data_IF_960071993687
#
_entry.id   IF_960071993687
#
_cell.length_a   1.000
_cell.length_b   1.000
_cell.length_c   1.000
_cell.angle_alpha   90.00
_cell.angle_beta   90.00
_cell.angle_gamma   90.00
#
_symmetry.space_group_name_H-M   'P 1'
#
loop_
_entity.id
_entity.type
_entity.pdbx_description
1 polymer ?
#
# COMPACT_ATOMS: atom_id res chain seq x y z
N UNK A 1 -2.59 -9.49 -18.40
CA UNK A 1 -1.58 -9.92 -17.47
C UNK A 1 -1.69 -8.49 -16.89
N UNK A 2 -1.46 -7.69 -17.37
CA UNK A 2 -1.06 -5.78 -16.26
C UNK A 2 -2.44 -5.86 -15.93
N UNK A 3 -3.70 -5.42 -16.48
CA UNK A 3 -4.82 -5.24 -15.09
C UNK A 3 -5.47 -6.08 -14.06
N UNK A 4 -4.38 -7.42 -14.09
CA UNK A 4 -4.61 -8.45 -12.93
C UNK A 4 -3.75 -7.85 -12.15
N UNK A 5 -2.69 -7.28 -12.52
CA UNK A 5 -1.30 -6.93 -11.04
C UNK A 5 -1.94 -5.29 -10.36
N UNK A 6 -1.93 -4.64 -11.89
CA UNK A 6 -2.74 -3.40 -11.45
C UNK A 6 -3.70 -2.42 -10.58
N UNK A 7 -4.92 -4.07 -10.25
CA UNK A 7 -6.02 -3.92 -9.41
C UNK A 7 -5.85 -5.07 -8.15
N UNK A 8 -4.85 -5.91 -8.65
CA UNK A 8 -4.49 -6.26 -6.79
C UNK A 8 -3.61 -5.47 -6.33
N UNK A 9 -2.29 -5.23 -6.59
CA UNK A 9 -1.56 -4.79 -5.77
C UNK A 9 -1.64 -2.96 -6.30
N UNK A 10 -1.29 -2.64 -5.10
CA UNK A 10 -1.96 -0.76 -5.36
C UNK A 10 -0.56 -0.05 -5.70
N UNK A 11 0.36 -1.15 -5.07
CA UNK A 11 2.03 -0.72 -5.28
C UNK A 11 2.05 0.23 -6.96
N UNK A 12 2.84 1.29 -7.00
CA UNK A 12 3.42 2.09 -8.10
C UNK A 12 4.40 1.35 -8.49
N UNK A 13 5.87 1.28 -7.82
CA UNK A 13 6.60 0.57 -8.42
C UNK A 13 6.63 -0.92 -9.07
N UNK A 14 6.28 -1.23 -10.39
CA UNK A 14 5.99 -1.98 -11.16
C UNK A 14 7.37 -2.41 -12.19
N UNK A 15 7.65 -3.68 -12.18
CA UNK A 15 9.31 -3.81 -12.95
C UNK A 15 8.70 -4.93 -14.10
N UNK A 16 8.76 -4.94 -15.26
CA UNK A 16 8.94 -5.94 -15.81
C UNK A 16 10.18 -6.10 -16.23
N UNK A 17 10.71 -7.17 -16.25
CA UNK A 17 11.73 -7.61 -17.00
C UNK A 17 11.90 -8.85 -18.00
N UNK A 18 12.74 -8.95 -18.96
CA UNK A 18 12.53 -9.37 -20.50
C UNK A 18 11.85 -8.74 -21.23
N UNK A 19 11.09 -7.51 -21.13
CA UNK A 19 10.36 -7.14 -21.72
C UNK A 19 10.74 -6.18 -23.41
N UNK A 20 10.16 -6.24 -24.46
CA UNK A 20 10.03 -5.66 -25.29
C UNK A 20 9.06 -4.19 -25.48
N UNK A 21 9.65 -3.81 -26.84
CA UNK A 21 8.80 -2.77 -27.31
C UNK A 21 7.59 -2.67 -26.90
N UNK A 22 6.79 -3.76 -27.58
CA UNK A 22 5.55 -3.74 -27.22
C UNK A 22 4.82 -4.15 -25.82
N UNK A 23 5.58 -4.00 -25.10
CA UNK A 23 5.11 -4.47 -23.73
C UNK A 23 5.35 -2.93 -22.77
N UNK A 24 6.42 -1.82 -23.21
CA UNK A 24 5.86 -0.64 -22.60
C UNK A 24 4.92 -0.12 -22.40
N UNK A 25 4.44 0.01 -20.93
CA UNK A 25 3.13 0.44 -20.01
C UNK A 25 3.31 1.70 -19.59
N UNK A 26 2.00 2.59 -19.54
CA UNK A 26 2.32 3.74 -18.63
C UNK A 26 2.79 3.10 -17.17
N UNK A 27 3.60 3.46 -16.08
CA UNK A 27 3.17 2.75 -14.55
C UNK A 27 3.87 1.70 -14.49
N UNK A 28 4.90 1.00 -15.43
CA UNK A 28 5.25 0.38 -15.34
C UNK A 28 7.13 0.76 -15.99
N UNK A 29 8.15 0.18 -14.93
CA UNK A 29 9.42 0.30 -15.75
C UNK A 29 9.43 -1.34 -16.72
N UNK A 30 10.33 -1.15 -17.92
CA UNK A 30 10.75 -2.35 -18.78
C UNK A 30 12.11 -2.05 -18.89
N UNK A 31 12.58 -3.53 -18.84
CA UNK A 31 14.07 -3.77 -18.69
C UNK A 31 13.64 -5.17 -19.70
N UNK A 32 14.61 -5.01 -20.89
CA UNK A 32 14.84 -6.13 -21.95
C UNK A 32 16.23 -6.02 -22.85
N UNK A 33 16.63 -6.98 -23.16
CA UNK A 33 17.82 -7.06 -24.23
C UNK A 33 17.54 -6.61 -25.86
N UNK A 34 15.73 -6.21 -25.88
CA UNK A 34 15.32 -6.00 -27.08
C UNK A 34 14.44 -5.14 -27.84
N UNK A 35 15.00 -3.95 -26.14
CA UNK A 35 14.13 -3.00 -26.57
C UNK A 35 15.18 -1.54 -27.81
N UNK A 36 14.16 -1.39 -28.36
CA UNK A 36 14.67 -0.10 -29.13
C UNK A 36 15.75 1.01 -28.72
N UNK A 37 14.76 1.83 -27.54
CA UNK A 37 15.84 2.54 -27.36
C UNK A 37 15.45 2.41 -25.75
N UNK A 38 16.43 3.35 -24.41
CA UNK A 38 15.98 3.56 -23.07
C UNK A 38 15.62 4.79 -22.93
N UNK A 39 15.01 5.16 -21.61
CA UNK A 39 14.84 6.38 -21.30
C UNK A 39 14.65 6.60 -19.59
N UNK A 40 15.52 5.77 -19.14
CA UNK A 40 15.76 5.22 -17.80
C UNK A 40 16.48 6.28 -17.28
N UNK A 41 16.37 6.88 -16.17
CA UNK A 41 16.52 8.15 -15.39
C UNK A 41 16.20 7.93 -13.75
N UNK A 42 17.02 7.56 -13.02
CA UNK A 42 17.09 6.52 -11.56
C UNK A 42 16.11 7.76 -10.70
N UNK A 43 17.00 9.22 -10.81
CA UNK A 43 16.54 10.02 -10.02
C UNK A 43 14.76 10.73 -10.31
N UNK A 44 15.00 10.91 -11.74
CA UNK A 44 13.49 11.56 -11.85
C UNK A 44 12.56 10.12 -11.61
N UNK A 45 12.70 8.73 -11.81
CA UNK A 45 11.69 7.68 -11.44
C UNK A 45 11.69 7.50 -9.63
N UNK A 46 12.90 7.76 -9.01
CA UNK A 46 12.40 7.52 -7.63
C UNK A 46 11.63 8.70 -6.93
N UNK A 47 12.08 10.06 -7.52
CA UNK A 47 11.09 11.31 -7.40
C UNK A 47 9.93 11.32 -7.42
N UNK A 48 9.06 10.58 -8.25
CA UNK A 48 7.87 9.88 -8.58
C UNK A 48 7.46 9.14 -7.70
N UNK A 49 7.86 8.38 -6.32
CA UNK A 49 7.22 7.98 -5.58
C UNK A 49 8.10 8.43 -4.38
N UNK A 50 8.50 9.87 -3.99
CA UNK A 50 8.82 10.68 -2.96
C UNK A 50 8.14 11.33 -2.45
N UNK A 51 7.73 11.69 -1.04
CA UNK A 51 6.52 12.38 -0.34
C UNK A 51 7.26 13.62 -0.76
N UNK A 52 6.64 14.90 0.49
CA UNK A 52 6.79 16.49 -0.02
C UNK A 52 8.21 16.70 0.61
N UNK A 53 8.47 15.92 0.56
CA UNK A 53 10.25 16.20 1.72
C UNK A 53 10.97 15.47 0.85
N UNK A 54 11.04 14.66 -0.01
CA UNK A 54 11.61 13.72 -1.29
C UNK A 54 11.90 12.17 -0.30
N UNK A 55 11.03 12.54 0.68
CA UNK A 55 11.47 10.80 1.26
C UNK A 55 10.79 9.88 0.49
N UNK A 56 11.26 8.76 -0.10
CA UNK A 56 10.73 7.38 -0.47
C UNK A 56 10.68 6.56 0.78
N UNK A 57 8.93 6.02 1.26
CA UNK A 57 8.60 4.64 2.21
C UNK A 57 9.98 3.67 1.58
N UNK A 58 10.65 2.94 2.26
CA UNK A 58 11.32 1.48 2.25
C UNK A 58 10.75 0.50 2.42
N UNK A 59 9.18 0.79 3.42
CA UNK A 59 9.00 -0.83 3.92
C UNK A 59 9.60 -1.15 4.92
N UNK A 60 9.15 -2.25 5.75
CA UNK A 60 9.81 -3.29 6.23
C UNK A 60 8.99 -3.01 7.90
N UNK A 61 9.67 -4.30 8.24
CA UNK A 61 9.02 -4.42 10.21
C UNK A 61 7.43 -4.71 10.35
N UNK A 62 6.31 -4.87 9.25
CA UNK A 62 5.34 -4.73 9.76
C UNK A 62 4.72 -3.42 10.08
N UNK A 63 5.06 -2.36 10.03
CA UNK A 63 4.82 -1.19 9.96
C UNK A 63 3.64 -0.78 8.88
N UNK A 64 2.60 -0.42 8.92
CA UNK A 64 1.58 0.38 7.80
C UNK A 64 2.04 1.71 7.14
N UNK A 65 2.14 1.80 5.97
CA UNK A 65 2.55 2.58 5.11
C UNK A 65 2.22 3.84 5.96
N UNK A 66 2.26 5.30 6.29
CA UNK A 66 1.37 6.74 6.40
C UNK A 66 0.29 6.75 6.10
N UNK A 67 -0.84 7.28 5.94
CA UNK A 67 -1.86 7.55 4.99
C UNK A 67 -1.13 9.04 3.73
N UNK A 68 -1.66 8.64 2.56
CA UNK A 68 -1.02 9.51 1.79
C UNK A 68 0.43 9.08 0.92
N UNK A 69 0.71 7.54 1.26
CA UNK A 69 1.67 7.48 1.10
C UNK A 69 2.01 7.05 -0.85
N UNK A 70 2.97 8.17 -1.14
CA UNK A 70 3.19 8.01 -2.87
C UNK A 70 3.18 7.09 -3.12
N UNK A 71 3.98 6.30 -3.02
CA UNK A 71 4.18 4.50 -3.78
C UNK A 71 2.85 3.83 -3.86
N UNK A 72 1.75 4.12 -3.21
CA UNK A 72 0.58 3.57 -2.95
C UNK A 72 -0.24 4.57 -4.23
N UNK A 73 -1.36 3.45 -5.12
CA UNK A 73 -2.61 4.28 -5.82
C UNK A 73 -3.58 4.80 -4.61
N UNK A 74 -4.10 5.23 -4.62
CA UNK A 74 -5.31 6.18 -3.89
C UNK A 74 -6.58 5.01 -4.13
N UNK A 75 -7.30 4.83 -2.91
CA UNK A 75 -8.52 4.26 -2.86
C UNK A 75 -9.35 5.56 -2.76
N UNK A 76 -10.74 5.01 -3.57
CA UNK A 76 -11.62 5.82 -3.12
C UNK A 76 -12.62 5.41 -2.38
N UNK A 77 -14.13 5.86 -2.11
CA UNK A 77 -15.01 5.34 -1.28
C UNK A 77 -15.82 4.28 -1.65
N UNK A 78 -16.15 5.18 -3.04
CA UNK A 78 -16.33 4.11 -3.96
C UNK A 78 -16.34 2.47 -4.34
N UNK A 79 -14.98 2.45 -4.68
CA UNK A 79 -13.95 1.45 -4.60
C UNK A 79 -13.86 0.40 -3.30
N UNK A 80 -14.04 1.22 -2.26
CA UNK A 80 -13.66 1.02 -1.37
C UNK A 80 -15.28 -0.40 -0.73
N UNK A 81 -16.28 0.71 -1.48
CA UNK A 81 -17.58 -0.21 -1.25
C UNK A 81 -17.82 -0.97 -2.04
N UNK A 82 -17.49 -1.16 -3.36
CA UNK A 82 -17.91 -2.22 -4.46
C UNK A 82 -16.78 -2.89 -4.70
N UNK A 83 -15.24 -3.35 -3.95
CA UNK A 83 -14.49 -4.49 -4.26
C UNK A 83 -14.70 -5.47 -3.04
N UNK A 84 -14.61 -6.96 -3.79
CA UNK A 84 -14.73 -8.05 -2.70
C UNK A 84 -14.16 -7.59 -1.35
N UNK A 85 -14.98 -8.09 -0.20
CA UNK A 85 -14.65 -7.64 1.55
C UNK A 85 -15.18 -9.14 1.98
N UNK A 86 -14.08 -9.65 2.96
CA UNK A 86 -14.45 -10.54 3.94
C UNK A 86 -15.80 -10.41 4.44
N UNK A 87 -16.72 -11.49 4.72
CA UNK A 87 -17.66 -11.08 5.21
C UNK A 87 -18.12 -10.59 6.69
N UNK A 88 -18.65 -9.44 7.42
CA UNK A 88 -18.56 -9.41 8.48
C UNK A 88 -18.55 -10.45 10.30
N UNK A 89 -18.12 -11.04 11.14
CA UNK A 89 -18.25 -11.31 11.60
C UNK A 89 -19.40 -10.88 12.67
N UNK A 90 -20.04 -11.95 12.75
CA UNK A 90 -21.33 -11.64 13.24
C UNK A 90 -21.52 -11.47 15.15
N UNK A 91 -21.25 -9.50 15.09
CA UNK A 91 -21.64 -9.06 16.53
C UNK A 91 -22.65 -9.40 17.35
N UNK A 92 -22.14 -10.93 18.09
CA UNK A 92 -23.20 -10.90 18.89
C UNK A 92 -23.11 -9.60 20.43
N UNK A 93 -23.74 -8.97 20.45
CA UNK A 93 -23.89 -7.82 21.34
C UNK A 93 -23.01 -8.28 22.66
N UNK A 94 -22.09 -6.97 22.40
CA UNK A 94 -21.09 -6.73 24.23
C UNK A 94 -21.73 -5.01 24.40
N UNK A 95 -23.03 -5.28 25.16
CA UNK A 95 -23.40 -4.30 26.01
C UNK A 95 -22.45 -4.29 27.13
N UNK A 96 -21.82 -2.94 27.62
CA UNK A 96 -21.17 -2.50 28.76
C UNK A 96 -20.67 -3.60 29.59
N UNK A 97 -19.36 -3.43 29.93
CA UNK A 97 -19.11 -3.61 31.47
C UNK A 97 -17.93 -2.48 31.52
N UNK A 98 -18.53 -1.02 31.97
CA UNK A 98 -17.74 -0.52 32.63
C UNK A 98 -16.47 -0.67 33.79
N UNK A 99 -15.51 -0.77 33.56
CA UNK A 99 -14.67 -1.30 34.58
C UNK A 99 -14.11 -0.42 35.20
N UNK A 100 -15.09 -0.20 36.20
CA UNK A 100 -14.68 0.55 37.77
C UNK A 100 -13.16 0.41 38.18
N UNK A 101 -12.38 0.65 38.22
CA UNK A 101 -10.77 0.44 39.02
C UNK A 101 -11.53 0.80 40.39
N UNK A 102 -11.66 -0.03 40.82
CA UNK A 102 -11.59 -0.23 42.90
C UNK A 102 -10.05 -0.15 42.93
N UNK A 103 -9.45 0.71 43.68
CA UNK A 103 -8.36 0.42 44.48
C UNK A 103 -8.26 -0.82 45.62
N UNK A 104 -7.52 -1.65 45.59
CA UNK A 104 -7.90 -2.28 47.22
C UNK A 104 -6.90 -1.45 48.72
N UNK A 105 -7.51 -1.29 49.23
CA UNK A 105 -6.88 -0.62 50.56
C UNK A 105 -6.34 -1.58 51.22
N UNK A 106 -5.11 -1.52 51.77
CA UNK A 106 -3.87 -2.34 52.39
C UNK A 106 -4.09 -1.69 53.71
N UNK A 107 -4.61 -2.16 54.64
CA UNK A 107 -4.87 -1.65 56.42
C UNK A 107 -3.67 -2.47 56.73
N UNK A 108 -2.62 -2.04 57.68
CA UNK A 108 -1.81 -3.22 58.75
C UNK A 108 -1.41 -2.12 59.74
N UNK A 109 -1.39 -3.01 60.46
CA UNK A 109 -1.16 -2.24 61.81
C UNK A 109 0.21 -1.86 61.82
#
# INVERSE_FOLDING_TARGET
>A
MYRIIEHFALGRRRLELFGEDHNIRAGWLTVGKDLSSSNFNKEAYIKSFADKDGKVWQGGGGRKPPPETPHLVVTTPDIEALRPKSPMKNQQQQQSVSITLTTPSVSNR
#
